data_IF_212039283858
#
_entry.id   IF_212039283858
#
_cell.length_a   1.000
_cell.length_b   1.000
_cell.length_c   1.000
_cell.angle_alpha   90.00
_cell.angle_beta   90.00
_cell.angle_gamma   90.00
#
_symmetry.space_group_name_H-M   'P 1'
#
loop_
_entity.id
_entity.type
_entity.pdbx_description
1 polymer ?
#
# COMPACT_ATOMS: atom_id res chain seq x y z
N UNK A 1 -16.57 20.58 14.51
CA UNK A 1 -15.47 19.64 13.27
C UNK A 1 -15.55 19.86 12.27
N UNK A 2 -14.92 20.61 12.02
CA UNK A 2 -14.94 20.82 9.95
C UNK A 2 -14.36 19.22 9.67
N UNK A 3 -14.81 18.64 8.48
CA UNK A 3 -14.62 17.51 8.04
C UNK A 3 -13.06 17.88 7.57
N UNK A 4 -12.33 16.89 7.63
CA UNK A 4 -10.62 17.01 6.91
C UNK A 4 -11.09 16.79 5.34
N UNK A 5 -10.17 17.58 4.96
CA UNK A 5 -10.48 17.73 3.02
C UNK A 5 -9.85 16.52 2.46
N UNK A 6 -10.63 16.46 1.97
CA UNK A 6 -10.75 14.76 1.15
C UNK A 6 -8.79 14.67 0.26
N UNK A 7 -8.67 13.54 0.43
CA UNK A 7 -7.08 13.52 -0.09
C UNK A 7 -7.32 13.51 -1.79
N UNK A 8 -6.19 14.49 -1.96
CA UNK A 8 -6.01 14.71 -3.92
C UNK A 8 -4.75 14.87 -3.99
N UNK A 9 -4.99 14.41 -5.30
CA UNK A 9 -3.91 13.85 -6.21
C UNK A 9 -2.80 15.07 -6.51
N UNK A 10 -1.59 14.53 -6.11
CA UNK A 10 -0.30 15.29 -6.43
C UNK A 10 -0.14 16.01 -7.71
N UNK A 11 -0.50 15.42 -8.76
CA UNK A 11 -0.50 15.93 -10.03
C UNK A 11 -1.16 16.73 -10.69
N UNK A 12 -2.70 16.13 -10.81
CA UNK A 12 -4.19 17.06 -10.80
C UNK A 12 -4.92 17.91 -10.46
N UNK A 13 -4.66 17.51 -8.91
CA UNK A 13 -5.82 18.20 -7.30
C UNK A 13 -6.79 17.41 -7.82
N UNK A 14 -7.46 16.41 -8.16
CA UNK A 14 -8.87 15.85 -8.51
C UNK A 14 -8.88 15.27 -7.32
N UNK A 15 -9.99 15.14 -6.73
CA UNK A 15 -10.02 14.18 -5.21
C UNK A 15 -9.30 12.96 -5.55
N UNK A 16 -9.09 11.93 -4.70
CA UNK A 16 -8.86 10.60 -4.77
C UNK A 16 -9.98 9.64 -4.73
N UNK A 17 -10.11 8.55 -4.84
CA UNK A 17 -10.98 7.65 -4.46
C UNK A 17 -10.21 6.57 -4.13
N UNK A 18 -10.92 6.26 -2.33
CA UNK A 18 -11.01 5.30 -2.18
C UNK A 18 -10.76 4.38 -2.59
N UNK A 19 -10.43 3.11 -2.65
CA UNK A 19 -10.36 1.68 -3.41
C UNK A 19 -9.53 0.38 -2.35
N UNK A 20 -10.20 -0.72 -2.55
CA UNK A 20 -9.99 -1.90 -1.40
C UNK A 20 -9.47 -2.77 -2.61
N UNK A 21 -8.33 -3.67 -2.62
CA UNK A 21 -8.11 -4.95 -3.03
C UNK A 21 -7.91 -5.80 -1.87
N UNK A 22 -9.03 -6.86 -1.35
CA UNK A 22 -8.68 -7.33 -0.34
C UNK A 22 -8.87 -6.72 1.09
N UNK A 23 -8.39 -6.93 1.67
CA UNK A 23 -8.11 -6.13 3.09
C UNK A 23 -7.26 -5.16 2.85
N UNK A 24 -6.78 -4.85 1.97
CA UNK A 24 -5.90 -3.23 1.79
C UNK A 24 -6.81 -2.11 1.21
N UNK A 25 -6.52 -0.98 1.61
CA UNK A 25 -7.25 0.49 1.59
C UNK A 25 -5.89 1.23 1.13
N UNK A 26 -6.75 1.79 -0.24
CA UNK A 26 -5.40 2.87 -1.06
C UNK A 26 -6.10 3.42 -2.21
N UNK A 27 -5.86 4.92 -1.75
CA UNK A 27 -6.32 6.11 -3.10
C UNK A 27 -5.78 6.06 -4.55
N UNK A 28 -6.52 6.36 -5.02
CA UNK A 28 -6.16 6.26 -6.41
C UNK A 28 -6.77 7.49 -7.02
N UNK A 29 -6.10 8.53 -8.03
CA UNK A 29 -6.60 8.94 -9.00
C UNK A 29 -7.59 8.95 -10.17
N UNK A 30 -8.27 9.23 -10.01
CA UNK A 30 -9.59 8.53 -11.03
C UNK A 30 -8.90 9.07 -12.60
N UNK A 31 -7.98 9.60 -12.68
CA UNK A 31 -7.49 9.72 -13.61
C UNK A 31 -5.99 9.47 -14.22
N UNK A 32 -6.21 8.18 -13.65
CA UNK A 32 -4.64 7.44 -13.90
C UNK A 32 -3.78 8.13 -13.45
N UNK A 33 -3.54 8.82 -13.10
CA UNK A 33 -2.12 9.40 -12.19
C UNK A 33 -1.39 8.97 -10.92
N UNK A 34 -1.81 7.74 -10.74
CA UNK A 34 -0.67 7.00 -9.25
C UNK A 34 -1.76 6.96 -8.09
N UNK A 35 -1.48 6.00 -7.55
CA UNK A 35 -2.14 5.75 -6.29
C UNK A 35 -1.03 5.49 -4.68
N UNK A 36 -1.59 5.98 -3.82
CA UNK A 36 -0.92 6.01 -2.45
C UNK A 36 -1.70 5.11 -1.45
N UNK A 37 -0.40 4.65 -0.74
CA UNK A 37 -0.57 3.94 0.19
C UNK A 37 -0.32 4.27 1.81
N UNK A 38 -0.71 4.01 2.75
CA UNK A 38 0.10 4.05 3.97
C UNK A 38 1.42 3.10 4.29
N UNK A 39 2.26 3.64 4.81
CA UNK A 39 3.32 2.59 4.88
C UNK A 39 2.95 1.13 5.55
N UNK A 40 2.37 1.27 6.28
CA UNK A 40 1.44 0.41 7.28
C UNK A 40 0.64 -0.70 6.20
N UNK A 41 -0.20 -0.35 5.16
CA UNK A 41 -0.71 -1.15 4.20
C UNK A 41 0.20 -1.63 2.74
N UNK A 42 1.49 -0.55 2.93
CA UNK A 42 2.26 -1.46 1.62
C UNK A 42 3.21 -2.37 2.09
N UNK A 43 3.41 -2.71 3.82
CA UNK A 43 3.62 -3.78 4.21
C UNK A 43 2.69 -5.20 3.55
N UNK A 44 1.56 -4.47 3.22
CA UNK A 44 0.70 -5.84 2.95
C UNK A 44 1.05 -6.44 1.69
N UNK A 45 1.87 -5.72 0.80
CA UNK A 45 1.61 -5.62 -0.75
C UNK A 45 3.46 -5.89 -1.31
N UNK A 46 4.16 -5.06 -0.79
CA UNK A 46 5.67 -4.91 -0.94
C UNK A 46 6.80 -5.30 0.44
N UNK A 47 7.72 -6.01 -0.22
CA UNK A 47 8.69 -6.96 1.01
C UNK A 47 8.66 -5.87 2.08
N UNK A 48 8.89 -6.53 3.15
CA UNK A 48 9.23 -5.55 4.34
C UNK A 48 10.56 -5.09 4.00
N UNK A 49 11.71 -5.50 3.50
CA UNK A 49 12.98 -5.14 2.96
C UNK A 49 12.95 -3.55 2.41
N UNK A 50 11.65 -3.80 1.19
CA UNK A 50 12.04 -2.52 0.31
C UNK A 50 11.41 -1.47 0.99
N UNK A 51 10.49 -1.85 1.92
CA UNK A 51 9.22 -0.73 2.79
C UNK A 51 10.56 -0.20 3.78
N UNK A 52 11.44 -1.01 4.26
CA UNK A 52 12.31 -0.01 5.24
C UNK A 52 13.40 0.65 4.66
N UNK A 53 14.30 0.04 3.54
CA UNK A 53 14.86 1.00 2.87
C UNK A 53 13.98 2.32 1.99
N UNK A 54 12.56 1.97 1.96
CA UNK A 54 11.54 2.93 1.27
C UNK A 54 11.94 4.29 2.71
N UNK A 55 11.51 3.98 3.67
CA UNK A 55 10.71 4.71 5.16
C UNK A 55 12.63 5.27 5.27
N UNK A 56 13.81 4.17 5.53
CA UNK A 56 15.11 4.93 5.38
C UNK A 56 15.74 5.96 4.77
N UNK A 57 15.50 5.91 3.49
CA UNK A 57 16.02 6.55 2.72
C UNK A 57 14.95 8.23 2.64
N UNK A 58 13.96 8.03 3.15
CA UNK A 58 12.92 9.26 2.80
C UNK A 58 13.41 10.08 4.47
N UNK A 59 13.92 9.27 5.30
CA UNK A 59 14.73 10.15 6.87
C UNK A 59 16.00 10.94 6.34
N UNK A 60 16.28 10.72 4.88
CA UNK A 60 17.78 11.06 4.88
C UNK A 60 17.60 11.77 3.50
N UNK A 61 16.95 12.21 3.02
CA UNK A 61 16.75 13.12 1.49
C UNK A 61 15.75 14.15 2.11
N UNK A 62 16.14 14.78 1.08
CA UNK A 62 15.59 16.50 1.54
C UNK A 62 13.89 16.11 0.90
N UNK A 63 13.29 17.31 0.71
CA UNK A 63 11.91 17.62 0.75
C UNK A 63 11.62 17.95 -1.02
N UNK A 64 10.75 16.90 -1.88
CA UNK A 64 10.59 17.14 -3.08
C UNK A 64 9.46 18.35 -3.25
N UNK A 65 8.99 17.90 -4.84
CA UNK A 65 8.34 19.05 -5.43
C UNK A 65 6.79 18.93 -5.31
N UNK A 66 6.37 17.32 -5.37
CA UNK A 66 4.81 16.89 -4.96
C UNK A 66 4.47 16.97 -3.67
N UNK A 67 3.19 17.84 -3.52
CA UNK A 67 2.66 17.96 -2.27
C UNK A 67 1.93 16.31 -2.07
N UNK A 68 1.91 16.29 -0.46
CA UNK A 68 0.90 15.00 0.14
C UNK A 68 -0.33 15.09 -0.45
N UNK A 69 -0.60 13.89 -0.78
CA UNK A 69 -2.07 14.20 -0.98
C UNK A 69 -2.99 14.18 0.23
N UNK A 70 -2.66 14.33 1.39
CA UNK A 70 -3.34 14.44 3.04
C UNK A 70 -3.09 15.54 3.07
N UNK A 71 -2.20 16.11 3.72
CA UNK A 71 -1.33 17.43 4.32
C UNK A 71 -0.92 18.12 3.44
N UNK A 72 -1.02 18.01 2.00
CA UNK A 72 -0.04 19.16 0.98
C UNK A 72 0.91 19.47 1.40
N UNK A 73 2.01 19.52 2.47
CA UNK A 73 3.25 19.37 2.77
C UNK A 73 4.15 18.38 1.49
N UNK A 74 5.42 18.82 1.25
CA UNK A 74 5.95 18.70 0.09
C UNK A 74 6.73 16.92 0.59
N UNK A 75 6.58 16.17 -0.21
CA UNK A 75 7.30 14.94 -0.03
C UNK A 75 7.98 14.48 -0.21
N UNK A 76 9.17 13.88 0.07
CA UNK A 76 10.52 13.58 -0.11
C UNK A 76 10.56 12.53 -1.20
N UNK A 77 11.67 12.68 -2.88
CA UNK A 77 11.94 12.09 -3.44
C UNK A 77 12.81 10.39 -3.37
N UNK A 78 12.23 9.41 -2.70
CA UNK A 78 13.38 8.73 -2.40
C UNK A 78 13.26 7.48 -3.54
N UNK A 79 14.71 7.41 -4.15
CA UNK A 79 14.80 6.41 -5.15
C UNK A 79 15.57 5.11 -4.46
N UNK A 80 15.27 3.77 -4.67
CA UNK A 80 15.57 2.63 -4.32
C UNK A 80 16.07 1.86 -5.53
N UNK A 81 17.33 0.95 -5.13
CA UNK A 81 17.52 0.04 -6.08
C UNK A 81 16.28 -1.25 -6.08
N UNK A 82 16.44 -1.88 -6.97
CA UNK A 82 15.32 -3.20 -7.12
C UNK A 82 16.58 -4.15 -7.99
N UNK A 83 16.50 -5.25 -6.98
CA UNK A 83 17.31 -6.11 -7.75
C UNK A 83 16.30 -6.63 -9.02
N UNK A 84 17.02 -6.94 -10.33
CA UNK A 84 16.06 -7.84 -11.49
C UNK A 84 15.98 -8.32 -11.69
N UNK A 85 16.45 -9.49 -10.92
CA UNK A 85 16.32 -11.21 -10.32
C UNK A 85 15.04 -10.90 -9.61
N UNK A 86 14.76 -10.07 -8.25
CA UNK A 86 14.03 -10.38 -7.82
C UNK A 86 12.32 -9.28 -8.26
N UNK A 87 12.42 -8.13 -8.89
CA UNK A 87 11.68 -7.99 -10.05
C UNK A 87 10.56 -9.02 -10.53
N UNK A 88 8.96 -8.82 -9.73
CA UNK A 88 8.15 -10.42 -9.94
C UNK A 88 7.71 -10.20 -11.10
N UNK A 89 8.08 -11.13 -12.15
CA UNK A 89 7.79 -11.95 -13.29
C UNK A 89 6.03 -10.75 -14.15
N UNK A 90 6.41 -9.60 -14.07
CA UNK A 90 5.75 -9.13 -14.98
C UNK A 90 5.98 -8.87 -16.19
N UNK A 91 5.11 -9.02 -16.89
CA UNK A 91 5.12 -9.09 -18.92
C UNK A 91 6.65 -8.36 -19.49
N UNK A 92 7.56 -8.62 -20.06
CA UNK A 92 8.26 -8.00 -20.97
C UNK A 92 7.45 -6.95 -21.89
N UNK A 93 7.53 -5.87 -21.78
CA UNK A 93 7.05 -4.93 -22.50
C UNK A 93 7.55 -3.46 -21.77
N UNK A 94 8.63 -3.19 -22.63
CA UNK A 94 8.72 -1.20 -22.52
C UNK A 94 9.17 -0.64 -21.17
N UNK A 95 10.36 -1.19 -20.71
CA UNK A 95 10.78 -0.50 -19.09
C UNK A 95 12.17 0.10 -19.55
N UNK A 96 12.79 0.95 -19.01
CA UNK A 96 14.18 1.16 -19.51
C UNK A 96 14.76 0.22 -17.79
N UNK A 97 15.50 -0.93 -18.08
CA UNK A 97 16.07 -1.46 -17.43
C UNK A 97 17.32 -1.31 -16.25
N UNK A 98 16.58 0.05 -15.28
CA UNK A 98 17.66 0.77 -14.42
C UNK A 98 17.61 0.07 -13.00
N UNK A 99 17.27 -0.98 -12.89
CA UNK A 99 17.15 -1.83 -11.49
C UNK A 99 16.90 -0.08 -10.34
N UNK A 100 15.85 0.78 -10.72
CA UNK A 100 15.72 1.52 -9.67
C UNK A 100 14.27 2.15 -9.78
N UNK A 101 14.07 2.18 -8.52
CA UNK A 101 12.02 2.56 -8.23
C UNK A 101 12.29 3.85 -7.39
N UNK A 102 11.63 5.07 -8.26
CA UNK A 102 11.84 6.39 -7.42
C UNK A 102 10.30 6.91 -6.91
N UNK A 103 9.97 7.01 -6.03
CA UNK A 103 8.86 7.48 -4.59
C UNK A 103 8.81 8.42 -4.36
N UNK A 104 7.50 8.83 -4.43
CA UNK A 104 7.43 10.17 -3.39
C UNK A 104 6.86 9.75 -2.06
N UNK A 105 7.16 10.08 -0.44
CA UNK A 105 7.09 9.69 0.62
C UNK A 105 6.69 11.01 1.45
N UNK A 106 5.42 10.91 2.00
CA UNK A 106 5.14 11.66 3.17
C UNK A 106 5.31 11.56 4.49
N UNK A 107 6.45 11.96 5.37
CA UNK A 107 6.85 11.63 6.72
C UNK A 107 6.30 11.90 7.73
N UNK A 108 5.05 12.83 7.37
CA UNK A 108 4.03 13.44 8.30
C UNK A 108 3.04 12.26 8.38
N UNK A 109 2.85 12.22 7.21
CA UNK A 109 0.92 11.10 7.33
C UNK A 109 1.80 9.85 7.04
N UNK A 110 2.87 9.32 6.60
CA UNK A 110 3.54 8.00 6.42
C UNK A 110 2.92 7.37 5.02
N UNK A 111 2.33 8.29 4.28
CA UNK A 111 2.34 7.91 2.95
C UNK A 111 3.27 8.04 2.16
N UNK A 112 2.82 6.39 0.83
CA UNK A 112 3.89 6.15 0.00
C UNK A 112 2.88 6.44 -1.32
N UNK A 113 3.40 7.44 -2.19
CA UNK A 113 2.86 7.63 -3.42
C UNK A 113 3.80 7.23 -4.78
N UNK A 114 3.03 6.09 -5.70
CA UNK A 114 3.08 5.82 -6.55
C UNK A 114 2.98 6.39 -7.67
N UNK A 115 3.85 6.58 -8.69
CA UNK A 115 3.46 7.22 -10.19
C UNK A 115 3.35 5.89 -10.89
N UNK A 116 2.12 5.38 -11.63
CA UNK A 116 2.18 4.84 -12.70
C UNK A 116 3.03 3.38 -12.97
N UNK A 117 2.40 2.86 -12.74
CA UNK A 117 4.08 1.06 -13.06
C UNK A 117 4.74 1.34 -11.98
N UNK A 118 5.25 1.77 -11.05
CA UNK A 118 6.25 2.73 -9.93
C UNK A 118 6.03 0.82 -8.89
N UNK A 119 4.73 1.21 -8.55
CA UNK A 119 4.39 -0.22 -7.70
C UNK A 119 4.59 -1.64 -8.51
N UNK A 120 4.45 -1.96 -9.74
CA UNK A 120 4.97 -3.27 -10.24
C UNK A 120 6.55 -3.41 -10.64
N UNK A 121 7.16 -2.30 -10.40
CA UNK A 121 8.54 -2.76 -10.31
C UNK A 121 9.14 -3.15 -8.94
N UNK A 122 7.94 -2.85 -7.31
CA UNK A 122 8.50 -3.24 -6.45
C UNK A 122 8.63 -5.10 -6.32
N UNK A 123 10.04 -5.30 -5.23
CA UNK A 123 9.05 -6.85 -5.04
C UNK A 123 8.21 -7.36 -4.41
N UNK A 124 7.11 -7.98 -4.76
CA UNK A 124 6.41 -8.33 -4.02
C UNK A 124 6.55 -9.24 -2.92
N UNK A 125 5.50 -9.36 -1.71
CA UNK A 125 5.30 -10.41 -0.35
C UNK A 125 4.78 -11.53 -1.03
N UNK A 126 5.52 -12.64 -1.55
CA UNK A 126 4.99 -13.82 -2.61
C UNK A 126 4.76 -14.69 -1.62
N UNK A 127 5.57 -14.79 -0.09
CA UNK A 127 4.73 -15.43 1.08
C UNK A 127 3.71 -15.59 1.61
N UNK A 128 2.43 -13.86 0.92
CA UNK A 128 1.56 -13.95 1.63
C UNK A 128 0.42 -13.65 0.18
N UNK A 129 0.69 -14.11 -0.75
CA UNK A 129 -0.16 -14.53 -1.80
C UNK A 129 -1.50 -13.81 -1.22
N UNK A 130 -2.31 -13.54 -1.74
CA UNK A 130 -4.04 -13.13 -2.22
C UNK A 130 -4.53 -14.54 -1.38
N UNK A 131 -5.43 -14.41 -0.47
CA UNK A 131 -5.67 -15.55 -0.35
C UNK A 131 -6.97 -16.10 -1.35
N UNK A 132 -6.61 -17.42 -1.91
CA UNK A 132 -7.54 -17.69 -2.57
C UNK A 132 -9.13 -18.12 -1.95
N UNK A 133 -9.91 -18.39 -3.07
CA UNK A 133 -11.23 -18.22 -2.69
C UNK A 133 -11.66 -19.17 -1.49
N UNK A 134 -10.26 -20.71 -1.87
CA UNK A 134 -11.05 -21.69 -1.17
C UNK A 134 -10.38 -21.47 0.60
N UNK A 135 -9.22 -20.37 0.28
CA UNK A 135 -8.33 -19.83 1.81
C UNK A 135 -9.77 -19.13 2.40
N UNK A 136 -10.17 -18.13 1.75
CA UNK A 136 -11.08 -17.16 2.42
C UNK A 136 -12.33 -18.15 2.90
N UNK A 137 -13.10 -19.03 2.29
CA UNK A 137 -14.37 -19.97 2.31
C UNK A 137 -13.55 -20.52 3.95
N UNK A 138 -12.53 -21.68 3.64
CA UNK A 138 -12.19 -21.91 5.12
C UNK A 138 -11.95 -21.11 6.61
N UNK A 139 -11.36 -20.04 6.28
CA UNK A 139 -11.63 -18.83 7.19
C UNK A 139 -12.61 -18.41 8.00
N UNK A 140 -13.52 -18.27 7.05
CA UNK A 140 -14.77 -17.78 6.96
C UNK A 140 -15.45 -19.26 7.97
N UNK A 141 -15.21 -20.11 7.47
CA UNK A 141 -16.28 -21.60 8.41
C UNK A 141 -15.54 -21.58 9.47
N UNK A 142 -13.75 -21.57 9.79
CA UNK A 142 -13.01 -21.41 11.04
C UNK A 142 -13.50 -20.34 11.71
N UNK A 143 -14.08 -19.06 11.86
CA UNK A 143 -14.29 -17.62 11.98
C UNK A 143 -15.93 -18.48 12.86
N UNK A 144 -16.40 -18.83 12.28
CA UNK A 144 -18.01 -19.16 12.48
C UNK A 144 -17.71 -20.03 13.65
N UNK A 145 -17.03 -21.47 13.50
CA UNK A 145 -16.78 -22.22 14.14
C UNK A 145 -16.57 -21.71 15.57
N UNK A 146 -15.56 -21.20 15.75
CA UNK A 146 -14.84 -20.24 17.08
C UNK A 146 -15.83 -19.65 17.96
N UNK A 147 -16.40 -18.44 16.36
CA UNK A 147 -17.91 -17.74 17.32
C UNK A 147 -18.60 -18.87 18.03
N UNK A 148 -19.11 -19.74 17.57
CA UNK A 148 -20.58 -21.08 18.15
C UNK A 148 -20.06 -21.53 19.08
N UNK A 149 -18.44 -21.69 19.33
CA UNK A 149 -18.28 -22.37 20.51
C UNK A 149 -17.78 -21.22 21.44
N UNK A 150 -17.57 -19.80 21.21
CA UNK A 150 -17.56 -18.92 22.35
C UNK A 150 -19.37 -18.59 22.77
N UNK A 151 -19.90 -18.88 21.93
CA UNK A 151 -21.31 -18.49 22.40
C UNK A 151 -22.20 -19.59 22.68
N UNK A 152 -21.34 -20.98 22.86
CA UNK A 152 -21.92 -21.78 23.36
C UNK A 152 -21.27 -21.88 25.08
N UNK A 153 -19.85 -21.34 25.22
CA UNK A 153 -19.16 -21.25 26.49
C UNK A 153 -19.71 -20.22 27.22
N UNK A 154 -20.49 -19.29 26.59
CA UNK A 154 -20.90 -17.63 27.39
C UNK A 154 -22.42 -18.43 28.12
N UNK A 155 -22.95 -19.12 27.51
CA UNK A 155 -24.54 -19.74 27.31
C UNK A 155 -24.34 -20.52 29.02
N UNK A 156 -23.23 -21.17 28.66
CA UNK A 156 -23.01 -22.22 30.50
C UNK A 156 -22.55 -21.36 31.90
N UNK A 157 -22.38 -19.82 31.31
CA UNK A 157 -21.65 -19.21 32.44
C UNK A 157 -23.14 -17.89 32.79
N UNK A 158 -23.63 -17.76 31.83
CA UNK A 158 -25.24 -16.56 31.69
C UNK A 158 -26.35 -17.09 32.75
N UNK A 159 -26.43 -17.84 33.90
CA UNK A 159 -27.25 -18.42 34.80
C UNK A 159 -27.75 -17.63 35.65
#
# INVERSE_FOLDING_TARGET
MSPLPAPTCPQCSAELKLAKTGELDFWSCPAGHGLGFTITEAYGRVQEDEISKIWEGAKATSAGTKACPMCATPMVTVTIGVDPDEAAEGKPGDQPDTGQVTLDVCRNDQVVWFDPGELEQLPRDLENPEPTPEQLAKEAELAKTASDALQAFLSKYTR
#
